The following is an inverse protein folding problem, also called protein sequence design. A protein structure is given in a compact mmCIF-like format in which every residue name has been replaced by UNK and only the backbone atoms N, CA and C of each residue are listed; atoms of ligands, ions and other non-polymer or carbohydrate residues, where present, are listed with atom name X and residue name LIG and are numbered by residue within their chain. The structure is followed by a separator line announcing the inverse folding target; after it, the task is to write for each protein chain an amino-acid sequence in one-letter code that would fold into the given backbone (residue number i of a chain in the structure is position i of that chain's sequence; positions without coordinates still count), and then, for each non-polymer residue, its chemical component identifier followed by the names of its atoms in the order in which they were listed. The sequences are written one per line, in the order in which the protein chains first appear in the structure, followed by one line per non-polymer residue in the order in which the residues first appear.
data_IF_794291357709
#
_entry.id   IF_794291357709
#
_cell.length_a   1.000
_cell.length_b   1.000
_cell.length_c   1.000
_cell.angle_alpha   90.00
_cell.angle_beta   90.00
_cell.angle_gamma   90.00
#
_symmetry.space_group_name_H-M   'P 1'
#
loop_
_entity.id
_entity.type
_entity.pdbx_description
1 polymer ?
#
# COMPACT_ATOMS: atom_id res chain seq x y z
N UNK A 1 0.17 0.86 -9.40
CA UNK A 1 -1.12 0.87 -10.79
C UNK A 1 -2.54 0.03 -9.83
N UNK A 2 -2.42 -0.98 -9.43
CA UNK A 2 -4.16 -1.46 -8.90
C UNK A 2 -4.93 -0.58 -8.35
N UNK A 3 -3.83 0.37 -7.49
CA UNK A 3 -4.45 1.23 -6.46
C UNK A 3 -5.58 2.64 -7.02
N UNK A 4 -5.46 2.45 -8.04
CA UNK A 4 -5.88 3.89 -8.64
C UNK A 4 -6.85 3.42 -9.20
N UNK A 5 -7.42 2.01 -9.83
CA UNK A 5 -8.41 2.01 -10.50
C UNK A 5 -9.55 1.85 -9.11
N UNK A 6 -9.11 1.35 -7.87
CA UNK A 6 -9.89 1.28 -6.75
C UNK A 6 -10.31 2.12 -6.33
N UNK A 7 -9.54 3.32 -6.22
CA UNK A 7 -9.96 4.37 -5.85
C UNK A 7 -10.87 5.07 -6.76
N UNK A 8 -10.68 5.25 -7.93
CA UNK A 8 -11.77 5.28 -9.07
C UNK A 8 -12.95 4.86 -8.27
N UNK A 9 -13.19 3.42 -8.41
CA UNK A 9 -14.46 2.73 -8.28
C UNK A 9 -15.32 3.00 -6.61
N UNK A 10 -14.53 3.33 -6.12
CA UNK A 10 -14.63 3.85 -4.47
C UNK A 10 -15.33 5.34 -4.95
N UNK A 11 -14.49 6.05 -5.23
CA UNK A 11 -15.43 6.83 -5.17
C UNK A 11 -16.54 8.05 -6.33
N UNK A 12 -16.50 6.93 -7.07
CA UNK A 12 -17.64 6.36 -8.06
C UNK A 12 -18.96 6.57 -7.09
N UNK A 13 -19.09 5.81 -6.03
CA UNK A 13 -19.92 5.62 -4.81
C UNK A 13 -20.21 5.94 -3.96
N UNK A 14 -19.10 6.48 -3.13
CA UNK A 14 -18.72 7.26 -2.15
C UNK A 14 -17.60 8.24 -1.95
N UNK A 15 -17.69 9.21 -0.71
CA UNK A 15 -16.57 9.70 -0.91
C UNK A 15 -16.16 9.77 0.98
N UNK A 16 -14.74 8.72 0.75
CA UNK A 16 -14.20 8.65 2.48
C UNK A 16 -13.96 9.97 2.62
N UNK A 17 -14.56 10.18 4.17
CA UNK A 17 -13.92 11.32 4.53
C UNK A 17 -12.19 11.34 5.04
N UNK A 18 -11.42 10.25 5.16
CA UNK A 18 -10.01 9.98 5.78
C UNK A 18 -9.64 8.64 5.02
N UNK A 19 -8.57 8.95 3.63
CA UNK A 19 -7.84 8.25 2.97
C UNK A 19 -6.24 8.12 3.48
N UNK A 20 -5.77 6.79 3.89
CA UNK A 20 -4.28 6.17 4.04
C UNK A 20 -3.60 5.80 2.89
N UNK A 21 -2.87 5.84 2.78
CA UNK A 21 -1.88 5.48 1.90
C UNK A 21 -0.47 5.38 2.54
N UNK A 22 -0.08 3.82 1.99
CA UNK A 22 1.27 3.83 2.44
C UNK A 22 2.38 4.34 1.37
N UNK A 23 3.32 5.24 1.93
CA UNK A 23 4.56 5.31 1.05
C UNK A 23 4.87 4.02 -0.09
N UNK A 24 5.24 3.12 0.94
CA UNK A 24 5.42 1.57 0.29
C UNK A 24 4.87 1.31 -1.63
N UNK A 25 3.49 2.43 -1.56
CA UNK A 25 3.41 1.96 -2.97
C UNK A 25 4.10 2.79 -4.03
N UNK A 26 5.37 3.47 -3.29
CA UNK A 26 5.82 3.76 -4.70
C UNK A 26 7.08 3.27 -4.66
N UNK A 27 7.21 2.25 -3.86
CA UNK A 27 8.39 1.19 -4.31
C UNK A 27 8.11 0.33 -5.48
N UNK A 28 6.88 -0.82 -4.42
CA UNK A 28 6.18 -1.68 -5.47
C UNK A 28 5.62 -1.46 -7.03
N UNK A 29 6.41 -1.58 -7.38
CA UNK A 29 6.39 -1.09 -9.01
C UNK A 29 5.50 -1.84 -9.88
N UNK A 30 5.52 -3.46 -9.44
CA UNK A 30 5.47 -3.94 -10.32
C UNK A 30 4.26 -4.31 -10.97
N UNK A 31 3.87 -4.75 -12.25
CA UNK A 31 2.92 -4.37 -13.04
C UNK A 31 1.96 -5.78 -12.65
N UNK A 32 2.77 -6.86 -12.22
CA UNK A 32 2.09 -8.34 -11.81
C UNK A 32 1.35 -7.90 -10.77
N UNK A 33 0.99 -7.28 -10.08
CA UNK A 33 -0.04 -6.56 -9.15
C UNK A 33 -1.50 -5.92 -9.85
N UNK A 34 -1.68 -5.83 -10.83
CA UNK A 34 -2.53 -5.37 -11.52
C UNK A 34 -3.45 -7.19 -12.01
N UNK A 35 -2.85 -8.44 -12.20
CA UNK A 35 -3.38 -9.24 -12.24
C UNK A 35 -4.33 -10.19 -10.74
N UNK A 36 -4.26 -8.69 -9.77
CA UNK A 36 -5.27 -9.51 -8.52
C UNK A 36 -6.74 -8.55 -8.97
N UNK A 37 -6.72 -7.60 -10.13
CA UNK A 37 -8.05 -7.03 -10.21
C UNK A 37 -8.20 -7.62 -11.59
N UNK A 38 -7.70 -8.52 -12.20
CA UNK A 38 -8.53 -9.45 -13.32
C UNK A 38 -9.70 -9.72 -13.12
N UNK A 39 -10.26 -10.52 -12.44
CA UNK A 39 -11.47 -10.65 -11.78
C UNK A 39 -12.64 -9.32 -12.27
N UNK A 40 -12.69 -8.56 -11.61
CA UNK A 40 -13.43 -6.74 -12.00
C UNK A 40 -13.19 -6.28 -13.35
N UNK A 41 -11.96 -6.84 -14.12
CA UNK A 41 -11.60 -6.25 -15.92
C UNK A 41 -13.07 -6.28 -16.69
N UNK A 42 -14.23 -7.18 -16.74
CA UNK A 42 -15.49 -6.96 -17.00
C UNK A 42 -16.72 -6.22 -16.63
N UNK A 43 -16.32 -6.25 -15.29
CA UNK A 43 -17.24 -5.41 -14.45
C UNK A 43 -17.27 -4.33 -13.97
N UNK A 44 -15.98 -3.77 -14.32
CA UNK A 44 -15.52 -3.00 -13.98
C UNK A 44 -14.42 -2.06 -14.67
N UNK A 45 -15.28 -0.60 -15.24
CA UNK A 45 -14.77 0.50 -16.45
C UNK A 45 -13.62 0.85 -15.90
N UNK A 46 -13.00 1.18 -14.75
CA UNK A 46 -11.64 1.67 -14.43
C UNK A 46 -10.68 0.83 -14.24
N UNK A 47 -10.69 -0.75 -13.64
CA UNK A 47 -10.14 -1.86 -13.43
C UNK A 47 -9.88 -2.27 -15.79
N UNK A 48 -10.43 -2.22 -16.37
CA UNK A 48 -10.70 -2.11 -17.70
C UNK A 48 -9.46 -1.25 -18.48
N UNK A 49 -9.98 0.05 -17.83
CA UNK A 49 -8.92 1.32 -18.41
C UNK A 49 -7.67 1.03 -18.36
N UNK A 50 -7.34 0.74 -17.23
CA UNK A 50 -5.86 0.40 -16.25
C UNK A 50 -5.33 -0.89 -17.34
N UNK A 51 -6.15 -1.98 -17.05
CA UNK A 51 -5.15 -3.33 -17.61
C UNK A 51 -5.16 -3.39 -19.43
N UNK A 52 -6.58 -2.27 -19.77
CA UNK A 52 -6.63 -2.31 -20.92
C UNK A 52 -4.60 -1.46 -21.49
N UNK A 53 -4.43 0.20 -20.85
CA UNK A 53 -3.50 0.61 -21.10
C UNK A 53 -2.09 0.48 -20.63
N UNK A 54 -2.20 -0.57 -19.75
CA UNK A 54 -0.44 -1.17 -19.59
C UNK A 54 -0.25 -2.54 -19.50
N UNK A 55 -1.36 -3.88 -19.72
CA UNK A 55 -1.40 -4.67 -20.39
C UNK A 55 -2.47 -4.99 -21.31
N UNK A 56 -2.20 -4.49 -22.34
CA UNK A 56 -3.28 -4.47 -23.96
C UNK A 56 -2.96 -5.75 -24.01
N UNK A 57 -2.44 -6.98 -24.46
CA UNK A 57 -2.20 -7.59 -24.74
C UNK A 57 -2.85 -8.65 -23.73
N UNK A 58 -3.34 -8.72 -22.62
CA UNK A 58 -4.14 -9.25 -21.63
C UNK A 58 -5.71 -9.21 -21.73
N UNK A 59 -6.39 -8.24 -22.62
CA UNK A 59 -7.29 -7.86 -22.50
C UNK A 59 -8.46 -8.84 -23.76
N UNK A 60 -7.54 -9.44 -24.60
CA UNK A 60 -7.73 -10.88 -24.93
C UNK A 60 -7.77 -12.10 -24.16
N UNK A 61 -7.28 -12.03 -23.74
CA UNK A 61 -6.70 -13.19 -22.73
C UNK A 61 -7.99 -13.26 -21.58
N UNK A 62 -8.02 -11.79 -20.94
CA UNK A 62 -9.51 -11.73 -20.11
C UNK A 62 -10.94 -12.12 -20.35
N UNK A 63 -10.69 -12.27 -22.12
CA UNK A 63 -12.04 -13.05 -22.32
C UNK A 63 -12.85 -13.94 -21.69
N UNK A 64 -11.28 -15.02 -21.76
CA UNK A 64 -11.49 -16.51 -20.98
C UNK A 64 -11.52 -16.40 -19.80
N UNK A 65 -12.55 -17.12 -18.64
CA UNK A 65 -12.92 -17.27 -17.66
C UNK A 65 -11.43 -17.90 -17.05
N UNK A 66 -11.20 -19.03 -17.18
CA UNK A 66 -10.06 -19.85 -17.23
C UNK A 66 -9.02 -18.70 -17.01
N UNK A 67 -8.46 -18.18 -17.51
CA UNK A 67 -7.27 -17.08 -17.59
C UNK A 67 -7.44 -15.91 -16.33
N UNK A 68 -9.08 -15.51 -16.43
CA UNK A 68 -9.39 -14.45 -15.60
C UNK A 68 -8.95 -15.03 -13.57
N UNK A 69 -9.43 -16.45 -13.56
CA UNK A 69 -9.77 -17.36 -12.32
C UNK A 69 -8.00 -18.07 -11.94
N UNK A 70 -7.15 -18.28 -12.86
CA UNK A 70 -6.07 -18.97 -12.96
C UNK A 70 -5.47 -18.87 -11.96
N UNK A 71 -5.48 -19.84 -10.74
CA UNK A 71 -4.43 -19.93 -9.89
C UNK A 71 -5.19 -18.93 -8.90
N UNK A 72 -6.63 -18.59 -8.80
CA UNK A 72 -7.02 -17.70 -7.26
C UNK A 72 -8.59 -18.73 -7.29
N UNK A 73 -8.86 -20.08 -8.13
CA UNK A 73 -10.06 -20.45 -7.81
C UNK A 73 -9.68 -21.19 -6.48
N UNK A 74 -9.17 -21.77 -5.66
CA UNK A 74 -7.94 -22.58 -4.45
C UNK A 74 -8.68 -20.99 -3.42
N UNK A 75 -7.76 -19.74 -3.56
CA UNK A 75 -8.14 -18.77 -2.89
C UNK A 75 -9.40 -18.48 -2.75
N UNK A 76 -10.35 -18.08 -3.94
CA UNK A 76 -11.57 -17.66 -3.30
C UNK A 76 -12.53 -18.87 -2.68
N UNK A 77 -11.80 -20.55 -2.88
CA UNK A 77 -12.72 -21.53 -2.11
C UNK A 77 -12.21 -21.27 -0.80
N UNK A 78 -11.23 -21.04 -0.48
CA UNK A 78 -10.73 -20.78 1.04
C UNK A 78 -11.20 -19.61 1.75
N UNK A 79 -11.31 -18.93 0.87
CA UNK A 79 -11.88 -17.74 1.53
C UNK A 79 -13.27 -17.46 1.98
N UNK A 80 -13.82 -18.59 1.51
CA UNK A 80 -15.42 -18.52 1.83
C UNK A 80 -15.74 -18.62 3.34
N UNK A 81 -14.45 -19.49 4.01
CA UNK A 81 -14.77 -19.67 5.39
C UNK A 81 -13.93 -18.43 6.28
N UNK A 82 -13.72 -17.57 6.00
CA UNK A 82 -12.17 -16.27 6.47
C UNK A 82 -13.47 -15.28 6.58
N UNK A 83 -13.82 -14.94 8.21
CA UNK A 83 -14.31 -14.16 8.39
C UNK A 83 -13.14 -13.07 9.12
N UNK A 84 -12.18 -13.22 9.02
CA UNK A 84 -11.45 -11.52 8.94
C UNK A 84 -11.49 -10.52 8.31
N UNK A 85 -12.60 -10.25 7.41
CA UNK A 85 -12.58 -9.59 6.87
C UNK A 85 -11.72 -8.52 6.17
N UNK A 86 -10.74 -9.71 5.86
CA UNK A 86 -9.39 -9.86 5.16
C UNK A 86 -8.24 -9.02 6.02
N UNK A 87 -8.43 -8.88 7.34
CA UNK A 87 -7.00 -9.28 8.19
C UNK A 87 -6.53 -10.26 8.77
N UNK A 88 -5.02 -10.47 7.95
CA UNK A 88 -4.47 -11.87 8.79
C UNK A 88 -3.49 -11.05 8.97
N UNK A 89 -3.35 -11.58 10.20
CA UNK A 89 -2.66 -11.21 11.24
C UNK A 89 -1.30 -11.84 11.07
N UNK A 90 0.15 -11.51 11.34
CA UNK A 90 1.18 -12.12 11.05
C UNK A 90 1.79 -12.01 12.76
N UNK A 91 1.78 -13.74 12.44
CA UNK A 91 2.38 -14.29 14.15
C UNK A 91 4.02 -13.90 14.05
N UNK A 92 4.66 -13.53 14.99
CA UNK A 92 5.88 -13.35 15.38
C UNK A 92 6.89 -14.71 14.77
N UNK A 93 7.78 -14.79 14.04
CA UNK A 93 8.57 -15.87 13.82
C UNK A 93 9.64 -15.54 15.00
N UNK A 94 9.69 -16.85 15.48
CA UNK A 94 10.50 -16.70 17.05
C UNK A 94 11.72 -16.68 16.75
N UNK A 95 12.56 -16.40 15.86
CA UNK A 95 14.06 -16.33 15.31
C UNK A 95 14.03 -15.48 14.43
N UNK A 96 13.52 -13.84 14.32
CA UNK A 96 13.78 -13.08 13.51
C UNK A 96 15.71 -12.54 14.28
N UNK A 97 16.61 -13.04 13.66
CA UNK A 97 18.28 -13.44 14.11
C UNK A 97 18.78 -11.75 13.71
N UNK A 98 18.23 -10.50 14.49
CA UNK A 98 18.82 -9.35 14.52
C UNK A 98 19.68 -9.16 14.59
N UNK A 99 21.12 -10.17 14.69
CA UNK A 99 22.53 -9.51 15.07
C UNK A 99 23.12 -9.65 13.81
N UNK A 100 22.29 -9.51 12.66
CA UNK A 100 22.56 -9.51 11.12
C UNK A 100 21.82 -8.54 10.46
N UNK A 101 21.46 -7.80 11.23
CA UNK A 101 20.95 -6.72 10.68
C UNK A 101 22.19 -5.39 9.92
N UNK A 102 22.61 -5.96 9.28
CA UNK A 102 23.65 -4.75 8.52
C UNK A 102 22.30 -4.61 7.91
N UNK A 103 22.30 -3.01 7.98
CA UNK A 103 21.13 -2.27 7.25
C UNK A 103 22.03 -1.57 5.93
N UNK A 104 22.24 -2.74 5.43
CA UNK A 104 22.49 -2.44 4.11
C UNK A 104 21.18 -3.14 3.23
N UNK A 105 19.98 -1.75 3.33
CA UNK A 105 19.80 -1.55 1.87
C UNK A 105 20.30 -2.49 0.68
N UNK A 106 20.13 -3.72 -0.14
CA UNK A 106 20.68 -3.73 -1.43
C UNK A 106 21.37 -3.06 -2.22
N UNK A 107 22.73 -3.06 -1.77
CA UNK A 107 23.49 -2.48 -2.64
C UNK A 107 23.52 -3.00 -4.25
N UNK A 108 22.20 -2.93 -4.70
CA UNK A 108 22.23 -3.28 -5.93
C UNK A 108 20.63 -2.86 -6.50
N UNK A 109 20.87 -1.91 -7.13
CA UNK A 109 19.94 -1.06 -7.92
C UNK A 109 19.66 -0.05 -7.33
N UNK A 110 19.96 1.54 -7.79
CA UNK A 110 18.96 2.34 -7.42
C UNK A 110 17.97 1.63 -8.14
N UNK A 111 16.94 1.46 -7.11
CA UNK A 111 15.23 1.37 -7.46
C UNK A 111 14.86 3.37 -7.79
N UNK A 112 15.33 3.53 -8.79
CA UNK A 112 14.80 4.45 -9.03
C UNK A 112 13.18 4.24 -9.34
N UNK A 113 12.60 5.30 -8.45
CA UNK A 113 10.88 5.34 -8.68
C UNK A 113 11.03 5.19 -10.32
N UNK A 114 10.13 4.96 -10.99
CA UNK A 114 9.73 4.83 -12.37
C UNK A 114 8.37 6.16 -12.24
N UNK A 115 9.14 6.75 -12.75
CA UNK A 115 8.18 8.21 -13.27
C UNK A 115 6.68 8.19 -13.32
N UNK A 116 6.43 6.64 -13.95
CA UNK A 116 4.86 6.60 -14.16
C UNK A 116 4.61 5.47 -12.80
N UNK A 117 5.16 4.92 -11.54
CA UNK A 117 4.30 4.90 -10.69
C UNK A 117 4.45 6.05 -9.91
N UNK A 118 5.60 7.20 -9.57
CA UNK A 118 5.12 8.25 -8.94
C UNK A 118 3.92 9.33 -9.32
N UNK A 119 3.63 9.48 -11.16
CA UNK A 119 2.84 9.40 -11.52
C UNK A 119 1.66 9.27 -10.80
N UNK A 120 1.23 8.11 -10.54
CA UNK A 120 -0.13 7.50 -10.63
C UNK A 120 0.01 7.64 -9.00
N UNK A 121 1.01 7.70 -8.38
CA UNK A 121 0.70 7.92 -6.59
C UNK A 121 0.60 9.42 -6.20
N UNK A 122 0.86 10.22 -7.08
CA UNK A 122 0.38 11.82 -6.94
C UNK A 122 -1.11 11.95 -7.85
N UNK A 123 -1.14 11.39 -9.00
CA UNK A 123 -2.56 11.26 -9.31
C UNK A 123 -3.50 10.87 -8.09
N UNK A 124 -3.09 9.99 -7.68
CA UNK A 124 -4.15 9.25 -6.35
C UNK A 124 -4.53 10.25 -5.60
N UNK A 125 -2.77 11.13 -4.65
CA UNK A 125 -3.47 11.99 -4.09
C UNK A 125 -4.07 13.25 -4.11
N UNK A 126 -3.80 13.68 -5.60
CA UNK A 126 -4.70 14.62 -6.28
C UNK A 126 -6.68 14.06 -6.22
N UNK A 127 -6.26 13.23 -6.61
CA UNK A 127 -7.99 12.59 -6.95
C UNK A 127 -8.57 12.75 -5.28
N UNK A 128 -7.48 11.63 -4.42
CA UNK A 128 -8.34 11.75 -3.12
C UNK A 128 -8.68 13.07 -2.58
N UNK A 129 -7.75 14.05 -2.45
CA UNK A 129 -7.98 15.27 -2.08
C UNK A 129 -9.31 16.49 -2.36
N UNK A 130 -9.00 16.33 -4.15
CA UNK A 130 -10.40 17.08 -4.65
C UNK A 130 -11.54 16.25 -5.02
N UNK A 131 -11.85 15.07 -4.60
CA UNK A 131 -12.97 14.46 -3.97
C UNK A 131 -13.57 14.99 -2.19
N UNK A 132 -12.84 15.97 -2.00
CA UNK A 132 -13.06 16.52 -0.39
C UNK A 132 -12.56 15.39 0.77
N UNK A 133 -11.68 14.29 0.92
CA UNK A 133 -10.85 13.21 1.51
C UNK A 133 -9.48 14.40 2.08
N UNK A 134 -9.49 13.91 3.46
CA UNK A 134 -8.51 13.93 4.08
C UNK A 134 -7.39 13.35 3.67
N UNK A 135 -6.38 13.31 3.16
CA UNK A 135 -5.58 12.27 2.76
C UNK A 135 -4.14 12.48 3.54
N UNK A 136 -3.93 11.01 4.08
CA UNK A 136 -2.60 10.92 5.31
C UNK A 136 -1.71 9.99 4.12
N UNK A 137 -0.51 10.51 3.63
CA UNK A 137 0.79 9.09 3.91
C UNK A 137 1.27 9.35 4.74
N UNK A 138 1.78 7.42 4.60
CA UNK A 138 2.41 7.10 6.09
C UNK A 138 3.97 6.42 5.69
N UNK A 139 4.72 6.66 6.12
CA UNK A 139 6.22 5.87 6.20
C UNK A 139 5.95 4.82 7.30
N UNK A 140 5.61 3.87 7.01
CA UNK A 140 5.86 2.80 8.15
C UNK A 140 7.28 2.79 8.90
N UNK A 141 7.27 1.99 10.40
CA UNK A 141 8.09 1.63 10.68
C UNK A 141 8.44 0.60 10.21
N UNK A 142 10.23 0.55 10.32
CA UNK A 142 10.93 -0.50 10.15
C UNK A 142 12.67 -0.85 10.18
N UNK A 143 12.47 -1.68 10.89
CA UNK A 143 14.09 -2.14 11.62
C UNK A 143 15.58 -1.31 10.60
N UNK A 144 14.93 -1.57 9.10
CA UNK A 144 15.49 -1.40 8.15
C UNK A 144 15.88 0.17 7.92
N UNK A 145 17.42 0.46 8.04
CA UNK A 145 17.37 2.40 7.28
C UNK A 145 16.23 2.39 6.14
N UNK A 146 15.66 3.28 5.93
CA UNK A 146 14.84 4.02 4.91
C UNK A 146 15.49 5.00 3.83
N UNK A 147 15.89 4.31 2.70
CA UNK A 147 17.01 5.26 1.94
C UNK A 147 16.18 6.77 1.78
N UNK A 148 17.42 7.97 2.45
CA UNK A 148 17.12 9.44 2.75
C UNK A 148 16.62 9.71 1.49
N UNK A 149 16.77 9.52 0.15
CA UNK A 149 16.68 10.09 -1.33
C UNK A 149 15.14 9.41 -1.27
N UNK A 150 14.38 8.73 -0.97
CA UNK A 150 12.98 8.18 -0.82
C UNK A 150 11.95 9.07 -0.26
N UNK A 151 12.67 9.27 1.50
CA UNK A 151 12.40 10.13 2.04
C UNK A 151 11.66 11.14 1.75
N UNK A 152 12.72 11.85 1.14
CA UNK A 152 12.85 13.34 0.90
C UNK A 152 11.87 13.29 -0.65
N UNK A 153 12.05 12.44 -1.46
CA UNK A 153 11.04 12.44 -2.37
C UNK A 153 9.20 12.33 -1.96
N UNK A 154 9.06 11.50 -1.07
CA UNK A 154 8.56 11.55 -0.10
C UNK A 154 7.60 12.68 0.31
N UNK A 155 8.28 13.40 0.90
CA UNK A 155 8.50 14.74 1.73
C UNK A 155 7.70 15.78 0.78
N UNK A 156 8.47 15.65 -0.74
CA UNK A 156 8.34 16.66 -1.86
C UNK A 156 6.71 16.31 -2.08
N UNK A 157 6.13 15.18 -2.41
CA UNK A 157 5.21 15.15 -2.74
C UNK A 157 4.38 15.35 -2.04
N UNK A 158 4.32 14.96 -0.83
CA UNK A 158 3.32 15.36 0.30
C UNK A 158 2.80 16.68 0.59
N UNK A 159 4.39 17.65 0.32
CA UNK A 159 4.25 19.28 0.34
C UNK A 159 3.33 19.77 -1.14
N UNK A 160 3.34 18.93 -2.14
CA UNK A 160 2.80 19.69 -3.46
C UNK A 160 1.57 18.97 -3.56
N UNK A 161 0.16 18.21 -2.78
CA UNK A 161 -0.23 17.20 -2.76
C UNK A 161 -1.32 17.52 -2.26
N UNK A 162 -1.12 18.68 -0.80
CA UNK A 162 -2.00 19.20 0.18
C UNK A 162 -2.17 17.45 1.13
N UNK A 163 -1.90 16.60 0.94
CA UNK A 163 -1.12 15.23 1.71
C UNK A 163 -1.14 15.63 2.86
N UNK A 164 -1.47 15.52 4.42
CA UNK A 164 -0.40 15.37 5.60
C UNK A 164 0.68 13.81 5.09
N UNK A 165 2.01 14.29 5.61
CA UNK A 165 2.52 13.40 5.98
C UNK A 165 2.76 12.56 7.63
N UNK A 166 2.85 11.28 7.64
CA UNK A 166 2.42 10.81 8.89
C UNK A 166 4.04 10.05 9.08
N UNK A 167 5.34 10.64 9.46
CA UNK A 167 6.48 9.38 9.40
C UNK A 167 6.68 8.74 10.95
N UNK A 168 6.43 7.16 10.96
CA UNK A 168 7.41 6.30 11.80
C UNK A 168 8.52 5.91 11.82
N UNK A 169 9.13 6.15 10.13
CA UNK A 169 10.22 5.65 10.19
C UNK A 169 11.69 5.48 11.57
N UNK A 170 11.23 6.68 12.14
CA UNK A 170 12.13 7.14 13.06
C UNK A 170 11.28 7.18 14.70
N UNK A 171 10.46 6.77 14.63
CA UNK A 171 9.49 6.40 16.13
C UNK A 171 10.61 5.35 17.32
N UNK A 172 10.75 5.75 17.90
CA UNK A 172 11.27 4.89 18.96
C UNK A 172 10.74 3.87 19.87
N UNK A 173 9.09 4.32 19.74
CA UNK A 173 8.17 3.21 20.16
C UNK A 173 8.10 2.09 19.31
N UNK A 174 8.64 2.12 17.89
CA UNK A 174 8.68 1.03 17.62
C UNK A 174 10.35 0.41 17.35
N UNK A 175 11.22 0.75 16.79
CA UNK A 175 12.54 1.18 16.86
C UNK A 175 13.39 0.27 18.07
N UNK A 176 12.97 0.60 19.74
CA UNK A 176 13.40 0.35 20.46
C UNK A 176 12.24 -0.82 20.85
N UNK A 177 11.88 -1.94 20.18
CA UNK A 177 10.74 -2.54 20.02
C UNK A 177 10.40 -3.65 19.38
N UNK A 178 11.94 -4.31 18.55
CA UNK A 178 11.91 -5.44 18.19
C UNK A 178 10.72 -6.74 17.81
N UNK A 179 10.57 -6.65 18.98
CA UNK A 179 9.31 -7.90 19.13
C UNK A 179 7.84 -7.60 19.08
N UNK A 180 7.69 -6.22 18.27
CA UNK A 180 6.53 -5.73 17.61
C UNK A 180 6.62 -5.85 16.05
N UNK A 181 7.96 -6.64 15.45
CA UNK A 181 7.86 -6.53 14.21
C UNK A 181 7.74 -8.38 13.71
N UNK A 182 7.20 -8.52 12.54
CA UNK A 182 7.12 -9.85 12.16
C UNK A 182 8.85 -10.27 11.32
N UNK A 183 9.45 -9.42 10.82
CA UNK A 183 10.53 -9.34 10.01
C UNK A 183 11.09 -8.10 10.23
N UNK A 184 11.78 -7.48 9.32
CA UNK A 184 12.47 -6.42 9.18
C UNK A 184 12.19 -5.18 8.71
N UNK A 185 10.83 -5.39 7.82
CA UNK A 185 9.85 -4.47 7.40
C UNK A 185 8.41 -4.42 7.69
N UNK A 186 8.26 -5.65 8.52
CA UNK A 186 6.97 -5.92 8.84
C UNK A 186 6.44 -6.05 9.69
N UNK A 187 5.54 -4.91 10.45
CA UNK A 187 5.12 -5.21 11.71
C UNK A 187 4.00 -6.24 11.99
N UNK A 188 4.24 -7.23 13.30
CA UNK A 188 3.18 -8.42 13.70
C UNK A 188 2.04 -7.90 13.73
N UNK A 189 0.98 -9.01 14.48
CA UNK A 189 0.08 -8.31 15.18
C UNK A 189 -0.15 -7.34 16.35
N UNK A 190 0.87 -7.26 16.95
CA UNK A 190 0.85 -6.15 18.02
C UNK A 190 1.50 -4.78 18.24
N UNK A 191 2.61 -4.40 17.13
CA UNK A 191 2.77 -3.90 16.32
C UNK A 191 1.90 -3.24 15.00
N UNK A 192 1.16 -4.01 14.39
CA UNK A 192 0.11 -3.45 13.45
C UNK A 192 -1.13 -2.40 15.15
N UNK A 193 -1.24 -3.04 15.85
CA UNK A 193 -2.69 -2.61 16.58
C UNK A 193 -1.81 -1.38 17.31
N UNK A 194 -0.41 -1.27 17.76
CA UNK A 194 0.46 0.07 17.90
C UNK A 194 0.29 0.93 17.02
N UNK A 195 0.35 0.85 15.65
CA UNK A 195 0.67 1.77 14.70
C UNK A 195 -1.04 2.36 14.62
N UNK A 196 -1.89 1.39 14.81
CA UNK A 196 -3.41 1.94 14.37
C UNK A 196 -3.67 2.78 15.78
N UNK A 197 -3.24 2.39 16.90
CA UNK A 197 -3.87 3.03 18.09
C UNK A 197 -3.12 4.85 17.83
N UNK A 198 -1.61 4.64 17.64
CA UNK A 198 -1.34 5.73 16.72
C UNK A 198 -1.73 6.53 15.90
N UNK A 199 -2.32 5.99 14.67
CA UNK A 199 -3.25 7.24 13.40
C UNK A 199 -4.42 7.37 14.20
N UNK A 200 -5.35 6.44 15.14
CA UNK A 200 -6.40 6.55 15.50
C UNK A 200 -6.45 8.15 16.52
N UNK A 201 -5.21 8.10 17.28
CA UNK A 201 -4.84 9.32 18.34
C UNK A 201 -4.44 10.51 17.49
N UNK A 202 -3.69 10.52 16.46
CA UNK A 202 -3.47 11.78 15.32
C UNK A 202 -4.70 12.16 14.29
N UNK A 203 -5.90 10.94 14.21
CA UNK A 203 -7.24 11.19 13.49
C UNK A 203 -8.11 11.54 13.95
N UNK A 204 -8.04 11.79 15.74
CA UNK A 204 -8.75 12.03 16.29
C UNK A 204 -8.30 13.86 16.70
N UNK A 205 -7.39 13.94 17.01
CA UNK A 205 -6.93 15.57 17.12
C UNK A 205 -7.27 16.45 15.49
N UNK A 206 -7.41 15.64 14.72
CA UNK A 206 -6.91 16.10 13.40
C UNK A 206 -8.73 16.26 12.72
N UNK A 207 -9.54 15.61 13.48
CA UNK A 207 -10.98 15.85 12.81
C UNK A 207 -11.86 16.32 13.63
N UNK A 208 -11.62 16.39 14.70
CA UNK A 208 -12.47 17.02 16.11
C UNK A 208 -12.57 18.73 15.77
N UNK A 209 -11.95 19.49 14.54
CA UNK A 209 -12.27 20.74 14.30
C UNK A 209 -12.68 20.75 13.13
#
# INVERSE_FOLDING_TARGET
YYQYPLLETILDKHTPKVILISSHQLIESGSDYLSRIYPYYRTNKYVRKIVNKIHPKASIKLLFNGYVYNSKIIRILDSRNDNSLGYVALTPRLNVDTSQVDLKLPQGNNHEISKEVESYFIEFIKKSTSSGSKVYVYIPPALEKINSFYLKKIKNITKNTKAKLIDFSSDNSFLNHKELFNDKIHLNHNGAKVMTDKFMKILKDDLVY
#
